data_IF_773808813116
#
_entry.id   IF_773808813116
#
_cell.length_a   1.000
_cell.length_b   1.000
_cell.length_c   1.000
_cell.angle_alpha   90.00
_cell.angle_beta   90.00
_cell.angle_gamma   90.00
#
_symmetry.space_group_name_H-M   'P 1'
#
loop_
_entity.id
_entity.type
_entity.pdbx_description
1 polymer ?
#
# COMPACT_ATOMS: atom_id res chain seq x y z
N UNK A 1 22.57 -9.75 -9.63
CA UNK A 1 21.26 -9.47 -9.20
C UNK A 1 20.32 -8.58 -9.30
N UNK A 2 19.64 -8.59 -10.33
CA UNK A 2 18.57 -7.79 -11.02
C UNK A 2 17.93 -7.72 -10.07
N UNK A 3 17.58 -6.79 -9.37
CA UNK A 3 16.21 -5.66 -8.94
C UNK A 3 15.27 -5.69 -9.75
N UNK A 4 14.67 -7.09 -9.33
CA UNK A 4 13.53 -7.43 -10.54
C UNK A 4 12.22 -5.94 -9.97
N UNK A 5 11.92 -5.46 -11.22
CA UNK A 5 11.29 -4.65 -11.17
C UNK A 5 9.65 -4.39 -11.62
N UNK A 6 8.57 -4.00 -11.17
CA UNK A 6 7.54 -4.25 -11.41
C UNK A 6 6.38 -2.79 -11.52
N UNK A 7 5.79 -2.63 -12.57
CA UNK A 7 4.75 -1.34 -13.16
C UNK A 7 4.09 -1.39 -11.39
N UNK A 8 4.47 0.41 -11.13
CA UNK A 8 3.72 0.90 -10.10
C UNK A 8 2.59 0.42 -9.18
N UNK A 9 1.32 0.09 -10.09
CA UNK A 9 0.12 -0.36 -9.56
C UNK A 9 0.13 -1.99 -9.27
N UNK A 10 1.27 -2.78 -9.32
CA UNK A 10 1.49 -4.15 -9.18
C UNK A 10 1.38 -3.77 -7.55
N UNK A 11 1.92 -2.90 -6.99
CA UNK A 11 2.32 -2.69 -5.39
C UNK A 11 0.80 -2.72 -4.64
N UNK A 12 0.03 -1.87 -5.24
CA UNK A 12 -1.41 -1.84 -4.84
C UNK A 12 -1.99 -3.30 -4.89
N UNK A 13 -1.73 -4.25 -6.36
CA UNK A 13 -2.61 -5.28 -6.18
C UNK A 13 -1.97 -6.49 -5.36
N UNK A 14 -0.50 -6.25 -4.97
CA UNK A 14 0.21 -7.25 -3.99
C UNK A 14 0.00 -6.90 -2.87
N UNK A 15 -0.35 -5.61 -2.16
CA UNK A 15 -1.09 -5.18 -1.20
C UNK A 15 -2.52 -5.65 -0.67
N UNK A 16 -3.52 -5.32 -1.87
CA UNK A 16 -4.88 -6.02 -2.02
C UNK A 16 -4.93 -7.16 -1.76
N UNK A 17 -4.00 -8.42 -2.28
CA UNK A 17 -3.73 -9.49 -2.51
C UNK A 17 -3.27 -10.29 -1.16
N UNK A 18 -2.70 -9.76 -0.88
CA UNK A 18 -2.13 -9.76 0.91
C UNK A 18 -3.00 -10.44 1.90
N UNK A 19 -2.43 -11.02 3.15
CA UNK A 19 -3.11 -11.41 4.24
C UNK A 19 -4.83 -12.21 3.44
N UNK A 20 -4.86 -12.45 2.42
CA UNK A 20 -5.98 -13.44 1.89
C UNK A 20 -6.75 -13.01 1.54
N UNK A 21 -6.61 -11.89 0.98
CA UNK A 21 -7.20 -10.67 0.32
C UNK A 21 -8.49 -10.16 0.85
N UNK A 22 -8.24 -9.92 2.73
CA UNK A 22 -8.94 -9.01 3.02
C UNK A 22 -8.63 -7.76 3.09
N UNK A 23 -10.15 -6.95 2.78
CA UNK A 23 -10.33 -5.28 2.49
C UNK A 23 -9.62 -4.70 2.96
N UNK A 24 -8.53 -3.05 2.51
CA UNK A 24 -8.01 -2.57 3.16
C UNK A 24 -9.66 -1.50 2.89
N UNK A 25 -10.05 -0.86 4.09
CA UNK A 25 -10.66 0.30 4.43
C UNK A 25 -10.47 1.64 4.80
N UNK A 26 -11.11 2.38 4.36
CA UNK A 26 -10.39 3.79 4.41
C UNK A 26 -9.24 4.37 3.28
N UNK A 27 -9.45 5.69 2.65
CA UNK A 27 -8.76 5.71 1.78
C UNK A 27 -6.91 6.40 2.17
N UNK A 28 -7.27 7.30 3.73
CA UNK A 28 -6.14 7.26 4.25
C UNK A 28 -5.42 6.30 4.62
N UNK A 29 -6.02 5.05 5.09
CA UNK A 29 -5.45 3.67 5.63
C UNK A 29 -4.97 3.41 4.36
N UNK A 30 -5.27 3.23 2.68
CA UNK A 30 -4.52 2.90 1.47
C UNK A 30 -3.32 3.44 1.59
N UNK A 31 -3.22 4.74 1.59
CA UNK A 31 -2.39 6.01 1.37
C UNK A 31 -1.21 5.86 2.40
N UNK A 32 -1.18 5.43 3.94
CA UNK A 32 -0.30 5.05 4.18
C UNK A 32 0.14 3.88 4.53
N UNK A 33 -0.34 2.92 3.79
CA UNK A 33 0.24 1.60 3.84
C UNK A 33 0.93 1.42 2.51
N UNK A 34 0.85 2.06 1.22
CA UNK A 34 1.48 2.23 0.33
C UNK A 34 2.61 3.03 0.67
N UNK A 35 2.29 4.45 1.31
CA UNK A 35 3.54 4.64 2.21
C UNK A 35 4.56 3.78 2.38
N UNK A 36 4.29 3.70 3.35
CA UNK A 36 4.93 2.43 4.09
C UNK A 36 5.63 1.25 3.64
N UNK A 37 4.99 0.82 2.45
CA UNK A 37 5.49 -0.05 1.52
C UNK A 37 6.52 0.37 0.72
N UNK A 38 6.67 1.91 0.02
CA UNK A 38 7.53 3.12 -0.35
C UNK A 38 8.68 2.85 0.51
N UNK A 39 8.96 3.19 1.79
CA UNK A 39 9.87 3.83 2.69
C UNK A 39 10.54 2.12 3.06
N UNK A 40 9.60 1.38 3.97
CA UNK A 40 10.25 0.35 4.48
C UNK A 40 10.82 -1.18 3.26
N UNK A 41 10.47 -1.21 2.27
CA UNK A 41 10.29 -2.55 1.20
C UNK A 41 11.39 -1.68 -0.27
N UNK A 42 10.03 -0.95 -0.54
CA UNK A 42 11.31 -0.22 -2.03
C UNK A 42 11.88 0.41 -2.03
N UNK A 43 12.16 1.44 -1.00
CA UNK A 43 13.61 2.47 -1.34
C UNK A 43 15.00 1.60 -0.61
N UNK A 44 14.14 0.57 0.49
CA UNK A 44 15.61 -0.03 1.03
C UNK A 44 16.08 -0.77 -0.03
N UNK A 45 15.60 -1.25 -1.54
CA UNK A 45 16.33 -1.67 -2.62
C UNK A 45 15.60 -3.68 -2.84
N UNK A 46 14.09 -3.59 -1.81
CA UNK A 46 13.78 -5.21 -1.82
C UNK A 46 13.45 -5.43 -2.79
N UNK A 47 12.66 -4.07 -3.49
CA UNK A 47 11.69 -4.36 -4.71
C UNK A 47 11.94 -2.99 -5.40
N UNK A 48 12.21 -3.24 -6.70
CA UNK A 48 12.31 -1.49 -6.96
C UNK A 48 10.85 -1.13 -8.34
N UNK A 49 10.25 -0.32 -8.76
CA UNK A 49 9.36 0.23 -9.84
C UNK A 49 10.48 0.34 -11.21
N UNK A 50 9.48 -0.31 -12.32
CA UNK A 50 10.26 -0.31 -13.55
C UNK A 50 9.73 1.42 -14.10
N UNK A 51 8.10 1.47 -13.91
CA UNK A 51 7.94 2.81 -14.58
C UNK A 51 7.33 3.21 -13.25
N UNK A 52 7.51 4.76 -13.42
CA UNK A 52 6.92 5.93 -12.48
C UNK A 52 7.38 5.52 -10.95
N UNK A 53 7.15 6.44 -10.30
CA UNK A 53 7.11 6.71 -8.85
C UNK A 53 6.03 6.69 -7.92
N UNK A 54 5.66 6.75 -6.75
CA UNK A 54 5.01 7.64 -5.57
C UNK A 54 5.56 8.94 -5.37
N UNK A 55 5.03 9.97 -5.38
CA UNK A 55 5.63 11.19 -5.50
C UNK A 55 4.38 11.87 -3.73
N UNK A 56 5.22 11.07 -2.93
CA UNK A 56 4.16 11.17 -1.44
C UNK A 56 5.11 13.24 -1.02
N UNK A 57 3.55 13.56 -0.42
CA UNK A 57 4.28 15.01 -0.13
C UNK A 57 3.32 15.10 1.46
N UNK A 58 4.06 15.58 2.32
CA UNK A 58 3.03 16.58 3.04
C UNK A 58 1.72 16.43 3.41
N UNK A 59 0.76 16.45 3.87
CA UNK A 59 -0.88 16.51 3.74
C UNK A 59 -1.49 16.74 5.49
N UNK A 60 -2.71 17.33 5.52
CA UNK A 60 -3.25 17.12 6.75
C UNK A 60 -2.93 16.15 7.14
N UNK A 61 -3.47 14.54 7.00
CA UNK A 61 -3.26 13.65 7.59
C UNK A 61 -2.96 13.27 6.99
N UNK A 62 -1.19 13.26 6.93
CA UNK A 62 0.08 12.97 6.66
C UNK A 62 0.78 12.57 5.29
N UNK A 63 1.53 11.86 4.58
CA UNK A 63 1.96 11.67 3.45
C UNK A 63 0.48 11.52 2.11
N UNK A 64 0.24 12.08 1.20
CA UNK A 64 -0.44 11.69 0.66
C UNK A 64 0.20 11.68 -0.92
N UNK A 65 0.05 10.87 -2.05
CA UNK A 65 0.35 10.42 -3.32
C UNK A 65 -1.03 10.73 -4.40
N UNK A 66 -1.21 11.27 -5.63
CA UNK A 66 -1.94 11.06 -6.31
C UNK A 66 -2.02 9.75 -7.39
N UNK A 67 -0.44 9.11 -7.08
CA UNK A 67 -0.63 8.04 -7.86
C UNK A 67 -1.45 6.85 -7.26
N UNK A 68 -1.45 7.06 -5.92
CA UNK A 68 -2.25 5.77 -5.30
C UNK A 68 -3.38 5.62 -5.74
N UNK A 69 -4.20 6.94 -5.86
CA UNK A 69 -5.68 6.89 -6.91
C UNK A 69 -5.45 6.41 -7.39
N UNK A 70 -4.65 7.38 -8.72
CA UNK A 70 -4.52 6.83 -10.35
C UNK A 70 -4.35 5.12 -10.23
N UNK A 71 -3.43 4.26 -9.45
CA UNK A 71 -3.17 3.29 -9.37
C UNK A 71 -4.72 1.85 -9.03
N UNK A 72 -5.50 2.85 -8.17
CA UNK A 72 -6.64 1.85 -7.95
C UNK A 72 -7.65 2.26 -9.04
N UNK A 73 -7.97 3.71 -10.12
CA UNK A 73 -8.46 3.45 -10.69
C UNK A 73 -8.09 3.27 -12.01
N UNK A 74 -6.99 2.57 -12.13
CA UNK A 74 -6.42 2.38 -13.14
C UNK A 74 -6.72 0.43 -13.10
N UNK A 75 -6.64 -0.20 -11.89
CA UNK A 75 -6.98 -1.07 -11.27
C UNK A 75 -8.26 -1.41 -11.61
N UNK A 76 -9.12 -0.82 -10.94
CA UNK A 76 -10.66 -0.89 -11.21
C UNK A 76 -11.15 -1.08 -12.56
N UNK A 77 -10.80 0.12 -13.46
CA UNK A 77 -10.74 -0.05 -15.02
C UNK A 77 -10.61 -1.21 -15.86
N UNK A 78 -9.28 -2.14 -15.08
CA UNK A 78 -9.37 -2.93 -15.79
C UNK A 78 -9.74 -4.04 -14.91
N UNK A 79 -10.81 -4.26 -14.14
CA UNK A 79 -11.67 -4.93 -13.29
C UNK A 79 -10.91 -5.82 -12.36
N UNK A 80 -9.69 -5.41 -11.79
CA UNK A 80 -8.66 -6.26 -10.78
C UNK A 80 -8.98 -5.95 -9.56
N UNK A 81 -9.63 -4.35 -9.11
CA UNK A 81 -9.67 -4.15 -7.97
C UNK A 81 -11.23 -3.50 -7.84
N UNK A 82 -12.24 -3.98 -6.88
CA UNK A 82 -13.18 -3.26 -6.49
C UNK A 82 -13.20 -2.16 -5.37
N UNK A 83 -13.87 -0.97 -5.59
CA UNK A 83 -14.03 -0.52 -4.61
C UNK A 83 -15.33 0.01 -4.80
N UNK A 84 -15.60 -0.25 -2.82
CA UNK A 84 -17.58 0.07 -2.31
C UNK A 84 -17.61 0.87 -1.82
N UNK A 85 -18.08 1.66 -1.40
CA UNK A 85 -18.67 2.48 -0.03
C UNK A 85 -19.28 2.12 0.58
N UNK A 86 -19.02 1.34 2.02
CA UNK A 86 -19.02 1.27 3.03
C UNK A 86 -19.24 2.21 4.61
N UNK A 87 -20.30 2.28 5.66
CA UNK A 87 -20.36 3.18 6.29
C UNK A 87 -19.64 4.79 6.09
N UNK A 88 -20.07 5.32 4.82
CA UNK A 88 -19.12 6.56 4.79
C UNK A 88 -17.63 6.17 4.64
N UNK A 89 -16.95 4.96 4.31
CA UNK A 89 -16.00 4.79 3.84
C UNK A 89 -15.46 4.00 3.04
N UNK A 90 -14.48 4.13 1.82
CA UNK A 90 -14.14 3.57 0.87
C UNK A 90 -13.50 1.81 1.28
N UNK A 91 -14.33 0.97 0.59
CA UNK A 91 -13.49 -0.17 0.86
C UNK A 91 -12.63 -0.96 -0.17
N UNK A 92 -11.67 -1.30 -0.45
CA UNK A 92 -11.06 -1.75 -1.13
C UNK A 92 -10.28 -3.41 -1.49
N UNK A 93 -11.04 -4.11 -2.47
CA UNK A 93 -10.87 -5.64 -2.31
C UNK A 93 -10.39 -5.38 -3.61
N UNK A 94 -9.54 -6.76 -3.81
CA UNK A 94 -9.25 -7.43 -5.60
C UNK A 94 -10.52 -8.40 -5.73
N UNK A 95 -11.10 -7.95 -6.95
CA UNK A 95 -12.30 -9.13 -7.86
C UNK A 95 -11.94 -10.50 -7.73
N UNK A 96 -12.55 -11.31 -8.51
CA UNK A 96 -11.87 -12.62 -8.83
C UNK A 96 -10.75 -12.92 -10.06
N UNK A 97 -11.03 -11.28 -10.99
CA UNK A 97 -9.78 -11.50 -12.36
C UNK A 97 -8.30 -10.80 -11.18
N UNK A 98 -8.57 -9.85 -10.17
CA UNK A 98 -7.81 -9.62 -9.59
C UNK A 98 -6.58 -10.56 -8.54
N UNK A 99 -7.51 -11.44 -8.27
CA UNK A 99 -6.80 -13.03 -7.20
C UNK A 99 -6.59 -13.80 -8.44
N UNK A 100 -6.80 -13.96 -9.78
CA UNK A 100 -6.12 -14.99 -10.44
C UNK A 100 -4.94 -13.73 -10.85
N UNK A 101 -4.76 -12.62 -11.15
CA UNK A 101 -3.34 -11.96 -11.51
C UNK A 101 -2.67 -11.74 -9.90
N UNK A 102 -3.01 -11.92 -8.87
CA UNK A 102 -1.97 -11.91 -7.94
C UNK A 102 -1.89 -13.15 -7.73
N UNK A 103 -2.38 -14.28 -7.61
CA UNK A 103 -1.87 -15.84 -7.41
C UNK A 103 -0.45 -15.80 -9.09
N UNK A 104 -1.11 -15.54 -9.98
CA UNK A 104 -0.06 -15.34 -11.13
C UNK A 104 0.97 -14.79 -11.10
N UNK A 105 1.10 -13.52 -10.49
CA UNK A 105 2.26 -12.93 -9.90
C UNK A 105 2.92 -14.11 -8.99
N UNK A 106 2.59 -14.14 -7.92
CA UNK A 106 3.51 -15.20 -6.52
C UNK A 106 4.16 -16.52 -7.52
N UNK A 107 3.34 -17.20 -8.22
CA UNK A 107 3.79 -18.72 -8.77
C UNK A 107 5.02 -18.12 -9.80
N UNK A 108 4.82 -16.68 -10.48
CA UNK A 108 6.31 -16.26 -11.14
C UNK A 108 6.87 -16.35 -10.58
N UNK A 109 6.97 -15.82 -9.10
CA UNK A 109 8.33 -15.25 -8.56
C UNK A 109 8.49 -16.25 -7.47
N UNK A 110 7.72 -17.45 -7.17
CA UNK A 110 8.28 -18.23 -6.45
C UNK A 110 9.15 -18.76 -5.89
N UNK A 111 10.69 -18.68 -6.82
CA UNK A 111 11.51 -19.24 -6.77
C UNK A 111 12.47 -18.10 -6.60
N UNK A 112 12.00 -17.23 -6.27
CA UNK A 112 12.91 -15.98 -6.62
C UNK A 112 12.90 -15.42 -4.94
N UNK A 113 14.22 -15.61 -3.99
CA UNK A 113 14.64 -15.55 -2.84
C UNK A 113 14.45 -13.79 -2.12
N UNK A 114 14.02 -12.93 -3.19
CA UNK A 114 14.49 -11.37 -2.37
C UNK A 114 12.76 -11.17 -2.60
N UNK A 115 12.16 -11.20 -4.09
CA UNK A 115 10.79 -10.97 -3.68
C UNK A 115 10.10 -12.18 -2.80
N UNK A 116 10.08 -13.17 -2.48
CA UNK A 116 9.60 -14.04 -1.40
C UNK A 116 10.24 -12.92 0.08
N UNK A 117 10.65 -12.69 0.45
CA UNK A 117 11.43 -11.53 1.59
C UNK A 117 10.44 -10.36 1.54
N UNK A 118 10.02 -10.15 0.06
CA UNK A 118 9.69 -8.92 0.18
C UNK A 118 7.93 -8.58 0.61
N UNK A 119 7.89 -9.91 -0.18
CA UNK A 119 6.14 -9.78 0.30
C UNK A 119 5.79 -10.72 1.45
N UNK A 120 6.81 -10.95 2.22
CA UNK A 120 7.00 -11.80 3.48
C UNK A 120 6.46 -9.87 4.29
N UNK A 121 7.25 -9.28 4.03
CA UNK A 121 7.83 -7.92 4.24
C UNK A 121 6.28 -6.86 4.34
N UNK A 122 5.27 -7.00 3.22
CA UNK A 122 4.34 -6.75 2.60
C UNK A 122 3.43 -7.39 3.23
N UNK A 123 2.86 -8.53 3.53
CA UNK A 123 2.55 -9.45 4.35
C UNK A 123 2.49 -8.81 5.77
N UNK A 124 3.36 -8.76 6.64
CA UNK A 124 3.42 -8.49 7.87
C UNK A 124 3.21 -6.70 7.95
N UNK A 125 3.53 -6.06 7.02
CA UNK A 125 2.90 -5.02 7.61
C UNK A 125 1.26 -4.60 7.31
N UNK A 126 0.73 -4.79 5.99
CA UNK A 126 -0.35 -5.37 6.32
C UNK A 126 -1.02 -5.88 7.72
N UNK A 127 -0.30 -7.05 8.07
CA UNK A 127 -1.09 -7.51 8.90
C UNK A 127 -1.17 -6.64 10.30
N UNK A 128 0.09 -6.38 10.51
CA UNK A 128 0.15 -5.55 11.17
C UNK A 128 -0.58 -3.96 11.46
N UNK A 129 -1.14 -3.39 10.45
CA UNK A 129 -2.13 -2.13 10.60
C UNK A 129 -3.55 -2.76 9.43
N UNK A 130 -4.03 -3.89 9.56
CA UNK A 130 -5.28 -4.02 8.97
C UNK A 130 -6.39 -4.32 10.03
N UNK A 131 -5.53 -4.98 11.11
CA UNK A 131 -6.57 -4.64 12.85
C UNK A 131 -6.78 -3.86 13.42
N UNK A 132 -5.32 -2.83 13.28
CA UNK A 132 -5.36 -1.46 14.24
C UNK A 132 -6.00 -0.51 14.03
N UNK A 133 -6.30 0.52 14.87
CA UNK A 133 -6.85 2.06 14.71
C UNK A 133 -6.36 2.62 14.03
N UNK A 134 -7.02 3.53 13.21
CA UNK A 134 -6.31 4.19 11.87
C UNK A 134 -5.58 5.60 12.63
N UNK A 135 -5.74 5.89 13.81
CA UNK A 135 -5.33 6.88 14.86
C UNK A 135 -3.69 6.32 15.18
N UNK A 136 -3.83 5.30 15.58
CA UNK A 136 -2.36 4.39 15.50
C UNK A 136 -1.62 4.16 14.32
N UNK A 137 -1.79 3.71 13.48
CA UNK A 137 -1.03 4.00 11.83
C UNK A 137 -0.55 5.61 11.82
N UNK A 138 -1.87 6.45 11.90
CA UNK A 138 -1.58 7.79 11.46
C UNK A 138 -0.45 8.13 12.53
N UNK A 139 -0.65 8.05 13.59
CA UNK A 139 0.94 8.00 14.75
C UNK A 139 2.44 7.64 14.52
N UNK A 140 2.14 6.64 13.91
CA UNK A 140 3.18 5.86 13.57
C UNK A 140 4.11 6.32 12.37
N UNK A 141 3.05 6.98 11.51
CA UNK A 141 3.63 7.46 10.13
C UNK A 141 4.26 9.09 10.03
N UNK A 142 3.62 9.49 12.02
CA UNK A 142 4.00 10.68 12.24
C UNK A 142 5.52 10.66 13.23
N UNK A 143 5.86 9.71 13.61
CA UNK A 143 6.51 9.93 15.09
C UNK A 143 8.09 9.36 13.97
N UNK A 144 7.49 8.08 12.69
CA UNK A 144 9.01 7.87 11.92
C UNK A 144 9.19 8.44 10.53
N UNK A 145 8.42 9.29 10.44
CA UNK A 145 8.39 10.43 9.19
C UNK A 145 7.82 11.86 9.20
N UNK A 146 7.93 12.55 10.20
CA UNK A 146 7.72 13.64 11.03
C UNK A 146 7.58 14.92 9.77
N UNK A 147 8.40 14.93 8.55
CA UNK A 147 8.54 15.82 7.66
C UNK A 147 7.40 15.37 6.73
N UNK A 148 6.66 14.25 6.35
CA UNK A 148 5.55 13.91 5.72
C UNK A 148 4.43 14.87 6.69
N UNK A 149 4.46 15.62 7.57
CA UNK A 149 3.01 15.99 8.29
C UNK A 149 3.10 17.19 9.14
N UNK A 150 1.86 17.98 8.89
CA UNK A 150 2.31 19.27 9.05
C UNK A 150 1.94 19.54 10.69
N UNK A 151 2.72 20.31 10.59
CA UNK A 151 3.15 20.82 12.66
C UNK A 151 1.63 20.59 13.36
N UNK A 152 0.35 21.07 12.82
CA UNK A 152 -0.39 21.75 13.51
C UNK A 152 -1.26 20.31 13.35
N UNK A 153 -1.40 19.22 13.17
CA UNK A 153 -2.01 18.50 12.72
C UNK A 153 -1.72 17.22 14.10
N UNK A 154 -0.20 17.09 14.09
CA UNK A 154 0.70 16.51 14.93
C UNK A 154 0.43 16.19 16.54
N UNK A 155 -0.52 18.40 17.04
CA UNK A 155 -0.42 18.30 18.22
C UNK A 155 -1.80 17.78 18.63
N UNK A 156 -2.61 17.53 17.85
CA UNK A 156 -3.86 16.74 18.34
C UNK A 156 -3.60 15.55 18.16
N UNK A 157 -3.34 14.88 17.54
CA UNK A 157 -2.58 12.77 17.31
C UNK A 157 -2.00 12.43 18.44
N UNK A 158 -0.94 13.58 19.12
CA UNK A 158 -0.59 13.37 19.95
C UNK A 158 -0.15 13.69 21.83
N UNK A 159 -1.46 14.49 21.72
CA UNK A 159 -1.88 14.84 22.56
C UNK A 159 -3.53 13.76 23.23
#
# INVERSE_FOLDING_TARGET
MALRSLPRAAYALLLLGACEGRPITHKLRLQKLIFLLQKEIIEPGLLSIIQGSYDFRPYNYGPFSEEVIDDIEFLKDLGLVEVAEKNGSEVYKLTNKGKQLFEKILSTFKNDAQFRKAFEKITELKKRWAKEELEKLLKYVYERYPEYTEKSMIKHLLS
#
